data_IF_257015237640
#
_entry.id   IF_257015237640
#
_cell.length_a   1.000
_cell.length_b   1.000
_cell.length_c   1.000
_cell.angle_alpha   90.00
_cell.angle_beta   90.00
_cell.angle_gamma   90.00
#
_symmetry.space_group_name_H-M   'P 1'
#
loop_
_entity.id
_entity.type
_entity.pdbx_description
1 polymer ?
#
# COMPACT_ATOMS: atom_id res chain seq x y z
N UNK A 1 -11.75 0.78 -12.92
CA UNK A 1 -10.54 1.73 -11.81
C UNK A 1 -10.35 0.86 -10.41
N UNK A 2 -10.17 -0.09 -11.03
CA UNK A 2 -9.95 -1.07 -9.55
C UNK A 2 -8.59 -0.60 -9.14
N UNK A 3 -8.76 -0.79 -7.48
CA UNK A 3 -7.75 -0.10 -6.70
C UNK A 3 -7.54 -0.98 -5.26
N UNK A 4 -6.30 -2.28 -5.25
CA UNK A 4 -6.64 -2.74 -4.53
C UNK A 4 -5.50 -3.45 -3.97
N UNK A 5 -5.48 -3.50 -2.38
CA UNK A 5 -4.47 -4.43 -2.01
C UNK A 5 -4.42 -5.76 -1.46
N UNK A 6 -3.96 -6.86 -2.89
CA UNK A 6 -4.03 -7.90 -2.12
C UNK A 6 -5.04 -8.55 -2.08
N UNK A 7 -6.39 -9.08 -1.32
CA UNK A 7 -7.55 -9.36 -1.30
C UNK A 7 -8.95 -8.37 -0.97
N UNK A 8 -8.08 -6.56 -0.62
CA UNK A 8 -9.04 -5.63 0.10
C UNK A 8 -9.07 -4.88 -1.42
N UNK A 9 -10.53 -4.90 -1.43
CA UNK A 9 -11.01 -3.61 -2.50
C UNK A 9 -10.72 -2.44 -2.00
N UNK A 10 -10.86 -1.38 -3.00
CA UNK A 10 -11.40 0.14 -2.37
C UNK A 10 -11.93 0.33 -3.74
N UNK A 11 -12.64 2.01 -3.29
CA UNK A 11 -13.44 2.66 -4.05
C UNK A 11 -12.03 3.90 -4.93
N UNK A 12 -11.43 4.11 -3.54
CA UNK A 12 -10.54 5.27 -4.80
C UNK A 12 -9.12 5.19 -3.84
N UNK A 13 -8.25 5.22 -4.88
CA UNK A 13 -6.85 6.09 -3.85
C UNK A 13 -6.36 7.38 -4.55
N UNK A 14 -6.18 8.07 -3.41
CA UNK A 14 -5.11 9.44 -3.34
C UNK A 14 -3.67 9.42 -3.29
N UNK A 15 -3.13 10.34 -3.79
CA UNK A 15 -1.65 9.42 -3.69
C UNK A 15 -0.98 9.37 -5.14
N UNK A 16 0.47 9.42 -5.04
CA UNK A 16 1.51 9.13 -5.82
C UNK A 16 2.46 8.15 -5.20
N UNK A 17 2.02 6.96 -6.04
CA UNK A 17 2.99 5.66 -5.45
C UNK A 17 4.35 5.90 -6.11
N UNK A 18 5.72 5.90 -5.74
CA UNK A 18 7.02 5.62 -5.79
C UNK A 18 7.17 4.46 -6.00
N UNK A 19 7.74 4.38 -7.49
CA UNK A 19 8.55 3.18 -7.74
C UNK A 19 9.79 2.60 -7.10
N UNK A 20 10.50 1.52 -6.77
CA UNK A 20 11.39 1.25 -5.99
C UNK A 20 12.50 1.41 -6.96
N UNK A 21 13.62 2.23 -6.30
CA UNK A 21 14.83 2.88 -6.70
C UNK A 21 15.89 1.54 -6.53
N UNK A 22 16.87 1.31 -7.44
CA UNK A 22 17.83 0.54 -7.21
C UNK A 22 18.66 1.25 -6.06
N UNK A 23 19.13 0.20 -4.69
CA UNK A 23 19.87 0.69 -3.84
C UNK A 23 21.13 -0.14 -3.61
N UNK A 24 22.21 0.91 -3.52
CA UNK A 24 23.48 0.51 -3.91
C UNK A 24 24.18 0.80 -2.44
N UNK A 25 24.90 -0.47 -1.90
CA UNK A 25 25.57 -0.38 -0.85
C UNK A 25 26.38 0.71 -0.88
N UNK A 26 26.92 1.61 0.32
CA UNK A 26 28.48 2.86 0.27
C UNK A 26 29.32 2.08 0.10
N UNK A 27 30.07 3.06 -1.10
CA UNK A 27 31.07 2.09 -1.71
C UNK A 27 31.98 1.72 -0.70
N UNK A 28 32.62 0.21 -0.25
CA UNK A 28 33.45 -0.21 -0.11
C UNK A 28 35.08 0.42 -0.26
N UNK A 29 35.44 1.52 -0.01
CA UNK A 29 36.77 1.78 -0.26
C UNK A 29 37.55 1.10 1.04
N UNK A 30 38.19 0.33 0.76
CA UNK A 30 39.58 -1.03 0.95
C UNK A 30 40.92 0.60 0.66
N UNK A 31 41.56 1.30 1.56
CA UNK A 31 42.73 1.90 1.77
C UNK A 31 43.67 1.28 0.98
N UNK A 32 43.89 1.54 -0.18
CA UNK A 32 45.38 0.95 -0.81
C UNK A 32 44.57 0.18 -2.38
N UNK A 33 43.28 0.08 -2.43
CA UNK A 33 43.20 -0.30 -3.93
C UNK A 33 42.70 0.18 -4.97
N UNK A 34 42.64 0.34 -5.86
CA UNK A 34 42.45 1.35 -7.11
C UNK A 34 41.07 0.65 -7.38
N UNK A 35 39.64 1.27 -7.06
CA UNK A 35 38.47 1.08 -7.63
C UNK A 35 37.66 1.15 -6.73
N UNK A 36 36.07 1.32 -6.86
CA UNK A 36 35.01 1.21 -5.78
C UNK A 36 33.97 0.53 -6.53
N UNK A 37 33.96 -0.62 -5.11
CA UNK A 37 33.27 -2.02 -5.60
C UNK A 37 31.59 -1.93 -4.81
N UNK A 38 30.46 -1.81 -5.48
CA UNK A 38 29.31 -1.76 -5.14
C UNK A 38 28.76 -2.77 -4.73
N UNK A 39 27.95 -3.00 -3.80
CA UNK A 39 26.83 -4.38 -3.59
C UNK A 39 26.29 -3.90 -3.69
N UNK A 40 24.65 -4.99 -4.72
CA UNK A 40 23.55 -4.23 -5.18
C UNK A 40 22.29 -4.73 -3.89
N UNK A 41 22.10 -4.70 -3.06
CA UNK A 41 21.38 -5.00 -2.09
C UNK A 41 19.62 -5.35 -2.56
N UNK A 42 19.35 -4.84 -3.31
CA UNK A 42 17.98 -4.98 -3.85
C UNK A 42 17.41 -3.61 -4.32
N UNK A 43 16.22 -3.65 -4.49
CA UNK A 43 15.34 -2.52 -5.21
C UNK A 43 14.42 -2.17 -3.51
N UNK A 44 14.57 -0.80 -3.41
CA UNK A 44 13.12 -0.27 -2.63
C UNK A 44 12.69 0.83 -2.80
N UNK A 45 11.52 1.61 -2.85
CA UNK A 45 11.12 2.73 -3.21
C UNK A 45 11.25 3.43 -1.87
N UNK A 46 11.35 4.81 -2.07
CA UNK A 46 10.92 6.00 -1.01
C UNK A 46 9.65 5.16 0.16
N UNK A 47 9.25 5.56 1.15
CA UNK A 47 8.22 5.65 1.92
C UNK A 47 7.24 6.66 0.99
N UNK A 48 5.66 6.38 0.81
CA UNK A 48 4.87 6.53 0.25
C UNK A 48 3.34 6.87 0.63
N UNK A 49 2.75 8.19 0.51
CA UNK A 49 1.31 7.50 1.46
C UNK A 49 0.23 7.18 0.26
N UNK A 50 -0.39 6.63 0.84
CA UNK A 50 -1.96 6.73 -0.20
C UNK A 50 -3.17 6.87 1.23
N UNK A 51 -4.04 7.18 0.71
CA UNK A 51 -4.80 7.60 1.14
C UNK A 51 -6.20 6.82 0.53
N UNK A 52 -7.06 6.03 0.74
CA UNK A 52 -7.79 4.72 0.79
C UNK A 52 -9.38 5.17 0.92
N UNK A 53 -9.83 4.94 -0.04
CA UNK A 53 -11.67 5.31 0.88
C UNK A 53 -12.45 3.65 0.16
N UNK A 54 -12.50 3.25 1.19
CA UNK A 54 -13.93 1.90 1.53
C UNK A 54 -15.07 1.90 1.94
N UNK A 55 -16.27 1.31 1.63
CA UNK A 55 -17.36 1.58 1.60
C UNK A 55 -17.63 0.34 2.15
N UNK A 56 -18.45 -0.15 3.83
CA UNK A 56 -19.01 -0.94 4.41
C UNK A 56 -20.42 -0.98 4.74
N UNK A 57 -21.03 -2.05 4.46
CA UNK A 57 -22.55 -2.16 4.51
C UNK A 57 -22.69 -2.12 6.44
N UNK A 58 -22.27 -2.09 6.80
CA UNK A 58 -22.52 -1.20 8.60
C UNK A 58 -21.27 -0.65 9.38
N UNK A 59 -21.63 -0.14 10.22
CA UNK A 59 -20.00 0.46 10.79
C UNK A 59 -19.80 -0.38 11.83
N UNK A 60 -20.42 -1.52 12.10
CA UNK A 60 -19.58 -2.89 12.91
C UNK A 60 -18.72 -3.68 11.42
N UNK A 61 -18.99 -3.67 10.30
CA UNK A 61 -18.22 -4.08 9.11
C UNK A 61 -17.17 -3.53 9.36
N UNK A 62 -17.23 -2.00 8.97
CA UNK A 62 -16.11 -0.98 9.12
C UNK A 62 -15.22 -0.91 10.52
N UNK A 63 -15.42 -1.10 11.52
CA UNK A 63 -14.79 -1.63 12.72
C UNK A 63 -13.95 -3.42 12.97
N UNK A 64 -14.67 -4.17 12.14
CA UNK A 64 -13.93 -5.11 11.88
C UNK A 64 -12.77 -5.07 11.03
N UNK A 65 -12.94 -4.18 9.82
CA UNK A 65 -12.13 -4.01 8.79
C UNK A 65 -11.03 -3.02 9.18
N UNK A 66 -10.72 -2.22 10.41
CA UNK A 66 -10.01 -1.28 10.62
C UNK A 66 -8.79 -1.96 11.48
N UNK A 67 -9.44 -3.58 11.62
CA UNK A 67 -8.68 -4.70 13.09
C UNK A 67 -7.74 -4.93 11.71
N UNK A 68 -8.20 -5.89 10.89
CA UNK A 68 -7.82 -6.48 9.30
C UNK A 68 -6.89 -5.07 8.45
N UNK A 69 -7.04 -4.48 8.51
CA UNK A 69 -5.71 -3.26 7.71
C UNK A 69 -4.60 -2.84 8.75
N UNK A 70 -5.01 -2.26 9.95
CA UNK A 70 -4.16 -2.78 10.98
C UNK A 70 -3.05 -3.86 11.16
N UNK A 71 -4.03 -5.07 10.72
CA UNK A 71 -2.96 -6.65 11.09
C UNK A 71 -1.88 -6.50 10.25
N UNK A 72 -2.43 -5.95 8.49
CA UNK A 72 -0.79 -5.77 7.43
C UNK A 72 0.11 -5.24 7.88
N UNK A 73 -0.05 -4.15 8.84
CA UNK A 73 1.32 -3.60 9.01
C UNK A 73 2.66 -4.66 9.72
N UNK A 74 3.80 -4.52 8.89
CA UNK A 74 4.56 -5.96 8.94
C UNK A 74 4.50 -6.91 8.76
N UNK A 75 3.77 -7.30 8.04
CA UNK A 75 3.92 -9.00 7.35
C UNK A 75 4.49 -8.62 5.87
N UNK A 76 4.34 -9.80 5.24
CA UNK A 76 4.84 -9.72 4.10
C UNK A 76 4.24 -9.02 2.89
N UNK A 77 5.07 -8.96 1.67
CA UNK A 77 5.01 -7.91 0.63
C UNK A 77 3.12 -8.15 0.11
N UNK A 78 2.67 -7.46 0.17
CA UNK A 78 1.20 -7.32 -1.01
C UNK A 78 1.32 -6.78 -2.08
N UNK A 79 0.51 -7.53 -2.92
CA UNK A 79 0.21 -7.34 -3.96
C UNK A 79 -0.49 -5.70 -4.29
N UNK A 80 -0.14 -5.09 -5.38
CA UNK A 80 -0.83 -3.31 -5.37
C UNK A 80 -1.35 -3.40 -6.88
N UNK A 81 -2.47 -2.76 -6.70
CA UNK A 81 -3.35 -2.44 -8.69
C UNK A 81 -3.92 -1.11 -7.74
N UNK A 82 -3.55 0.15 -8.52
CA UNK A 82 -4.07 1.15 -8.88
C UNK A 82 -4.54 1.92 -10.03
N UNK A 83 -5.77 2.58 -10.12
CA UNK A 83 -6.41 2.73 -11.47
C UNK A 83 -6.57 2.15 -12.58
N UNK A 84 -6.43 0.10 -12.26
CA UNK A 84 -6.07 -0.98 -13.26
C UNK A 84 -4.95 -1.16 -13.57
N UNK A 85 -4.01 -0.34 -12.88
CA UNK A 85 -2.23 -0.70 -13.33
C UNK A 85 -1.85 -1.60 -11.55
N UNK A 86 -1.27 -2.99 -12.30
CA UNK A 86 -0.98 -4.15 -11.09
C UNK A 86 0.44 -3.64 -11.25
N UNK A 87 0.92 -3.43 -10.12
CA UNK A 87 2.25 -3.36 -10.38
C UNK A 87 3.01 -5.16 -9.38
N UNK A 88 2.33 -6.09 -9.49
CA UNK A 88 2.98 -7.39 -9.68
C UNK A 88 3.66 -7.61 -10.90
N UNK A 89 3.07 -7.15 -11.65
CA UNK A 89 3.27 -7.57 -13.19
C UNK A 89 5.14 -7.61 -13.61
N UNK A 90 5.98 -6.31 -12.61
CA UNK A 90 6.70 -5.34 -12.77
C UNK A 90 7.74 -6.06 -11.67
N UNK A 91 7.29 -7.44 -10.98
CA UNK A 91 7.18 -7.87 -9.90
C UNK A 91 7.89 -7.14 -8.67
N UNK A 92 6.52 -6.02 -8.13
CA UNK A 92 7.07 -4.66 -6.97
C UNK A 92 5.61 -5.10 -6.35
N UNK A 93 6.04 -5.40 -5.31
CA UNK A 93 5.01 -5.94 -3.94
C UNK A 93 5.21 -4.24 -2.94
N UNK A 94 4.44 -4.35 -2.67
CA UNK A 94 3.78 -3.08 -1.17
C UNK A 94 4.05 -3.66 0.36
N UNK A 95 4.74 -3.11 1.03
CA UNK A 95 5.05 -3.45 2.24
C UNK A 95 4.12 -2.27 2.94
N UNK A 96 3.27 -2.59 4.14
CA UNK A 96 2.44 -1.63 4.59
C UNK A 96 3.26 -1.27 6.13
N UNK A 97 4.04 -0.02 5.91
CA UNK A 97 4.46 0.45 7.03
C UNK A 97 3.52 0.78 8.49
N UNK A 98 2.39 1.49 7.81
CA UNK A 98 1.41 2.61 8.83
C UNK A 98 0.19 2.63 8.17
N UNK A 99 -1.09 2.00 9.41
CA UNK A 99 -2.58 2.53 8.92
C UNK A 99 -2.93 3.04 9.37
N UNK A 100 -3.63 4.32 9.38
CA UNK A 100 -4.32 5.32 10.28
C UNK A 100 -5.73 5.51 9.47
N UNK A 101 -6.62 5.89 10.62
CA UNK A 101 -8.04 5.81 10.08
C UNK A 101 -8.03 7.71 9.96
N UNK A 102 -8.05 7.99 9.32
CA UNK A 102 -8.38 9.30 8.56
C UNK A 102 -9.59 9.72 9.19
N UNK A 103 -10.34 9.24 8.54
CA UNK A 103 -11.75 10.01 8.93
C UNK A 103 -12.86 8.70 8.76
N UNK A 104 -14.08 8.56 9.04
CA UNK A 104 -15.02 7.90 9.18
C UNK A 104 -16.30 8.19 9.51
N UNK A 105 -17.50 8.14 8.64
CA UNK A 105 -18.72 8.49 9.37
C UNK A 105 -19.82 7.65 8.87
N UNK A 106 -20.90 7.40 9.31
CA UNK A 106 -22.08 6.48 8.75
C UNK A 106 -22.80 7.30 8.02
N UNK A 107 -23.52 6.44 6.90
CA UNK A 107 -24.20 7.12 5.87
C UNK A 107 -25.66 6.55 6.28
N UNK A 108 -26.13 7.64 6.85
CA UNK A 108 -27.58 7.46 7.40
C UNK A 108 -28.56 8.06 6.13
N UNK A 109 -29.47 6.98 5.62
CA UNK A 109 -30.02 7.06 4.34
C UNK A 109 -29.96 6.62 2.92
N UNK A 110 -31.00 5.54 2.28
CA UNK A 110 -30.38 4.93 1.41
C UNK A 110 -30.22 5.59 0.10
N UNK A 111 -29.74 6.46 -0.12
CA UNK A 111 -29.69 6.87 -1.16
C UNK A 111 -28.21 8.30 -1.43
N UNK A 112 -27.39 7.30 -1.48
CA UNK A 112 -26.47 8.17 -1.67
C UNK A 112 -24.90 7.25 -1.43
N UNK A 113 -24.92 5.93 -1.54
CA UNK A 113 -24.11 4.81 -1.36
C UNK A 113 -23.36 4.44 -2.49
N UNK A 114 -22.07 4.32 -2.28
CA UNK A 114 -21.25 4.16 -4.05
C UNK A 114 -21.74 2.75 -4.01
N UNK A 115 -22.07 1.91 -3.45
CA UNK A 115 -22.30 0.30 -3.09
C UNK A 115 -23.61 -0.10 -2.22
N UNK A 116 -24.57 0.17 -2.62
CA UNK A 116 -26.01 -0.34 -1.71
C UNK A 116 -25.43 -1.77 -1.25
N UNK A 117 -25.94 -2.50 0.27
CA UNK A 117 -26.26 -1.45 1.15
C UNK A 117 -24.86 -1.07 1.33
N UNK A 118 -25.16 1.00 1.92
CA UNK A 118 -24.09 1.35 2.29
C UNK A 118 -23.59 2.01 3.83
N UNK A 119 -23.28 1.40 4.48
CA UNK A 119 -23.96 2.02 6.06
C UNK A 119 -22.88 2.85 6.83
N UNK A 120 -21.30 2.69 6.13
CA UNK A 120 -20.37 3.56 6.92
C UNK A 120 -19.40 3.72 5.70
N UNK A 121 -18.40 4.67 5.72
CA UNK A 121 -17.59 4.65 4.79
C UNK A 121 -16.24 5.04 5.70
N UNK A 122 -15.16 4.45 5.50
CA UNK A 122 -13.85 4.67 6.26
C UNK A 122 -12.90 5.42 5.00
N UNK A 123 -11.61 6.35 5.96
CA UNK A 123 -11.27 6.66 5.17
C UNK A 123 -9.79 6.43 6.15
N UNK A 124 -8.68 5.54 5.11
CA UNK A 124 -7.35 5.16 5.95
C UNK A 124 -6.34 6.16 4.96
N UNK A 125 -5.44 6.69 6.12
CA UNK A 125 -4.44 7.01 5.35
C UNK A 125 -3.29 5.72 5.34
N UNK A 126 -2.85 4.55 4.45
CA UNK A 126 -1.29 4.43 4.40
C UNK A 126 -0.34 4.76 4.32
N UNK A 127 0.87 4.12 4.95
CA UNK A 127 2.02 4.55 4.91
C UNK A 127 2.62 2.97 4.05
N UNK A 128 3.08 3.36 2.50
CA UNK A 128 3.43 1.98 1.84
C UNK A 128 4.95 2.60 1.58
N UNK A 129 5.51 1.31 1.17
CA UNK A 129 6.80 1.20 0.43
C UNK A 129 6.80 0.11 -0.91
N UNK A 130 7.30 0.44 -1.74
CA UNK A 130 7.40 -0.43 -3.20
C UNK A 130 8.81 -1.16 -2.55
N UNK A 131 8.49 -2.66 -2.76
CA UNK A 131 9.47 -3.59 -2.71
C UNK A 131 9.84 -4.82 -3.89
N UNK A 132 11.10 -4.76 -4.48
CA UNK A 132 11.03 -5.52 -5.63
C UNK A 132 10.98 -6.95 -4.99
N UNK A 133 10.18 -7.71 -5.51
CA UNK A 133 10.54 -9.75 -5.29
C UNK A 133 10.38 -10.45 -5.71
N UNK A 134 11.39 -11.06 -5.57
CA UNK A 134 12.07 -12.09 -6.68
C UNK A 134 10.84 -13.12 -6.76
N UNK A 135 11.19 -13.53 -8.37
CA UNK A 135 9.74 -14.28 -8.84
C UNK A 135 10.46 -15.94 -8.02
N UNK A 136 9.32 -16.70 -7.65
CA UNK A 136 9.02 -17.44 -6.98
C UNK A 136 9.35 -18.86 -8.00
#
# INVERSE_FOLDING_TARGET
MANIIDEYPFIRFDGSPQPPVEQLDPPIQRRGVDGSGFWKIGKRGAPFQIRAWVDHETMTAAWAAIKAYRAMVGNDPYSFEMNDQKWDDDNWKVVVHRVEVADWHGLIGGTGGVNPPSGAMLVLDFLLCAVEVEPG
#
